data_IF_764020352124
#
_entry.id   IF_764020352124
#
_cell.length_a   1.000
_cell.length_b   1.000
_cell.length_c   1.000
_cell.angle_alpha   90.00
_cell.angle_beta   90.00
_cell.angle_gamma   90.00
#
_symmetry.space_group_name_H-M   'P 1'
#
loop_
_entity.id
_entity.type
_entity.pdbx_description
1 polymer ?
#
# COMPACT_ATOMS: atom_id res chain seq x y z
N UNK A 1 -7.74 9.40 -21.07
CA UNK A 1 -6.00 9.79 -20.41
C UNK A 1 -5.91 9.76 -19.07
N UNK A 2 -6.93 9.73 -18.42
CA UNK A 2 -6.23 9.95 -16.74
C UNK A 2 -6.05 8.30 -16.11
N UNK A 3 -7.59 7.76 -16.40
CA UNK A 3 -7.28 6.43 -16.04
C UNK A 3 -5.64 5.43 -16.55
N UNK A 4 -5.53 6.00 -17.55
CA UNK A 4 -3.90 5.28 -18.39
C UNK A 4 -3.17 5.99 -17.34
N UNK A 5 -2.67 7.26 -17.04
CA UNK A 5 -1.81 7.99 -15.86
C UNK A 5 -2.08 7.00 -14.46
N UNK A 6 -3.59 6.84 -14.06
CA UNK A 6 -3.67 5.78 -12.67
C UNK A 6 -3.10 4.68 -13.13
N UNK A 7 -3.17 3.96 -13.78
CA UNK A 7 -2.71 2.64 -14.43
C UNK A 7 -1.20 2.81 -14.12
N UNK A 8 -0.34 3.26 -15.09
CA UNK A 8 1.25 3.61 -15.03
C UNK A 8 1.57 4.15 -13.64
N UNK A 9 0.69 4.85 -12.94
CA UNK A 9 1.41 5.40 -11.58
C UNK A 9 1.64 4.09 -10.48
N UNK A 10 0.14 3.66 -10.35
CA UNK A 10 0.21 2.61 -9.68
C UNK A 10 1.31 1.31 -10.04
N UNK A 11 1.14 1.03 -11.11
CA UNK A 11 2.06 -0.26 -11.85
C UNK A 11 3.55 0.30 -11.60
N UNK A 12 3.79 1.11 -12.09
CA UNK A 12 5.00 1.82 -11.08
C UNK A 12 5.82 1.43 -10.05
N UNK A 13 4.83 1.78 -9.19
CA UNK A 13 5.03 1.68 -8.12
C UNK A 13 5.30 0.36 -7.02
N UNK A 14 4.60 -0.36 -7.43
CA UNK A 14 4.74 -1.81 -7.41
C UNK A 14 5.51 -3.07 -8.04
N UNK A 15 6.11 -2.29 -9.71
CA UNK A 15 6.47 -2.87 -10.75
C UNK A 15 5.25 -4.56 -11.20
N UNK A 16 4.21 -4.00 -11.45
CA UNK A 16 2.86 -4.89 -11.20
C UNK A 16 1.83 -3.82 -12.37
N UNK A 17 2.13 -4.33 -13.48
CA UNK A 17 1.47 -3.39 -14.77
C UNK A 17 0.31 -3.96 -15.22
N UNK A 18 0.01 -5.36 -14.75
CA UNK A 18 -1.38 -5.99 -15.03
C UNK A 18 -2.35 -5.61 -13.88
N UNK A 19 -1.57 -5.65 -12.45
CA UNK A 19 -2.82 -5.06 -11.39
C UNK A 19 -3.06 -3.77 -11.42
N UNK A 20 -1.82 -2.82 -11.96
CA UNK A 20 -2.35 -1.74 -11.86
C UNK A 20 -3.21 -1.05 -13.27
N UNK A 21 -3.32 -1.67 -13.97
CA UNK A 21 -4.16 -1.17 -14.97
C UNK A 21 -5.84 -1.87 -14.48
N UNK A 22 -5.51 -3.06 -14.07
CA UNK A 22 -6.95 -3.28 -13.18
C UNK A 22 -7.74 -2.77 -12.63
N UNK A 23 -6.76 -2.24 -11.21
CA UNK A 23 -7.29 -1.22 -10.46
C UNK A 23 -7.94 0.20 -10.97
N UNK A 24 -7.07 0.72 -11.88
CA UNK A 24 -7.28 1.56 -12.98
C UNK A 24 -9.04 2.10 -13.30
N UNK A 25 -9.27 0.31 -13.50
CA UNK A 25 -10.22 0.25 -14.46
C UNK A 25 -11.80 0.16 -13.21
N UNK A 26 -10.91 -0.73 -12.18
CA UNK A 26 -12.24 -0.86 -10.79
C UNK A 26 -12.21 0.64 -10.14
N UNK A 27 -11.36 1.79 -9.94
CA UNK A 27 -11.47 3.00 -9.26
C UNK A 27 -11.59 3.61 -9.68
N UNK A 28 -11.49 3.93 -11.29
CA UNK A 28 -11.39 5.60 -11.69
C UNK A 28 -13.02 5.30 -13.10
N UNK A 29 -13.21 4.34 -13.24
CA UNK A 29 -14.55 4.75 -14.64
C UNK A 29 -15.83 3.23 -14.26
N UNK A 30 -16.75 3.91 -14.45
CA UNK A 30 -18.23 2.68 -14.57
C UNK A 30 -17.91 2.18 -15.89
N UNK A 31 -17.67 3.45 -16.93
CA UNK A 31 -17.45 2.48 -18.50
C UNK A 31 -16.17 2.65 -19.02
N UNK A 32 -15.60 1.82 -19.07
CA UNK A 32 -14.29 1.61 -19.71
C UNK A 32 -13.83 1.10 -21.15
N UNK A 33 -13.92 1.93 -22.39
CA UNK A 33 -13.22 1.92 -23.49
C UNK A 33 -12.12 0.68 -23.85
N UNK A 34 -12.43 -0.48 -24.59
CA UNK A 34 -10.77 -1.21 -24.72
C UNK A 34 -10.11 -0.60 -25.28
N UNK A 35 -9.93 0.26 -26.02
CA UNK A 35 -8.65 1.21 -26.49
C UNK A 35 -8.14 1.76 -25.34
N UNK A 36 -9.06 2.16 -24.08
CA UNK A 36 -7.84 2.44 -23.19
C UNK A 36 -7.36 1.93 -22.16
N UNK A 37 -7.66 1.08 -22.05
CA UNK A 37 -7.50 -0.68 -21.57
C UNK A 37 -6.12 -0.68 -22.35
N UNK A 38 -5.60 -1.27 -24.14
CA UNK A 38 -4.07 -1.36 -24.05
C UNK A 38 -3.62 -0.36 -24.16
N UNK A 39 -3.86 1.48 -24.57
CA UNK A 39 -2.85 2.26 -24.26
C UNK A 39 -2.68 2.63 -22.76
N UNK A 40 -3.38 2.20 -21.62
CA UNK A 40 -3.02 2.07 -20.25
C UNK A 40 -2.07 0.81 -20.03
N UNK A 41 -2.32 -0.22 -20.51
CA UNK A 41 -1.70 -1.68 -20.18
C UNK A 41 0.25 -1.35 -21.06
N UNK A 42 -0.29 -0.80 -21.92
CA UNK A 42 1.38 -0.88 -23.01
C UNK A 42 2.18 0.35 -22.06
N UNK A 43 1.51 1.31 -21.38
CA UNK A 43 2.57 2.73 -20.76
C UNK A 43 2.92 1.84 -19.53
N UNK A 44 1.86 1.31 -18.30
CA UNK A 44 1.91 0.65 -17.43
C UNK A 44 3.24 -0.54 -17.51
N UNK A 45 3.56 -1.22 -18.70
CA UNK A 45 4.34 -1.99 -18.68
C UNK A 45 5.78 -1.68 -18.89
N UNK A 46 5.51 -0.48 -19.74
CA UNK A 46 6.81 0.32 -20.10
C UNK A 46 7.45 1.10 -18.93
N UNK A 47 6.55 1.31 -18.09
CA UNK A 47 7.35 2.52 -16.87
C UNK A 47 7.22 1.21 -15.73
N UNK A 48 6.85 0.15 -15.54
CA UNK A 48 7.49 -1.11 -14.63
C UNK A 48 9.02 -1.67 -15.32
N UNK A 49 8.86 -1.43 -16.51
CA UNK A 49 10.01 -2.12 -17.51
C UNK A 49 11.55 -1.18 -17.05
N UNK A 50 11.43 0.20 -17.13
CA UNK A 50 12.15 1.32 -16.88
C UNK A 50 12.25 1.27 -15.32
N UNK A 51 11.57 1.21 -14.84
CA UNK A 51 11.57 1.25 -12.84
C UNK A 51 12.85 0.36 -12.34
N UNK A 52 12.48 -0.96 -13.23
CA UNK A 52 13.71 -2.00 -13.18
C UNK A 52 14.86 -1.97 -13.41
N UNK A 53 15.02 -1.69 -14.45
CA UNK A 53 16.12 -1.16 -15.44
C UNK A 53 16.77 -0.44 -14.71
N UNK A 54 16.14 0.61 -14.21
CA UNK A 54 16.99 1.42 -13.15
C UNK A 54 17.70 1.27 -12.11
N UNK A 55 17.26 0.16 -11.48
CA UNK A 55 17.15 -0.24 -9.84
C UNK A 55 18.46 -1.33 -9.96
N UNK A 56 18.52 -1.68 -11.36
CA UNK A 56 19.20 -2.99 -12.05
C UNK A 56 20.52 -2.05 -11.88
N UNK A 57 20.42 -0.91 -12.91
CA UNK A 57 22.03 0.32 -12.73
C UNK A 57 22.07 1.00 -11.78
N UNK A 58 21.33 0.85 -10.90
CA UNK A 58 22.05 1.98 -9.46
C UNK A 58 22.52 1.14 -8.35
N UNK A 59 22.94 -0.11 -8.47
CA UNK A 59 23.60 -1.22 -7.90
C UNK A 59 22.54 -1.97 -6.26
N UNK A 60 21.21 -1.94 -6.17
CA UNK A 60 19.93 -2.30 -5.25
C UNK A 60 19.86 -3.72 -5.56
N UNK A 61 19.81 -4.30 -6.95
CA UNK A 61 19.04 -5.68 -7.30
C UNK A 61 19.72 -6.52 -8.58
N UNK A 62 20.42 -7.63 -7.83
CA UNK A 62 20.94 -8.30 -8.95
C UNK A 62 20.19 -8.87 -10.46
N UNK A 63 19.12 -9.00 -9.87
CA UNK A 63 18.21 -9.63 -11.22
C UNK A 63 16.56 -8.65 -11.36
N UNK A 64 15.72 -8.94 -12.23
CA UNK A 64 14.88 -8.66 -12.39
C UNK A 64 13.82 -8.88 -11.51
N UNK A 65 13.57 -9.34 -10.30
CA UNK A 65 12.98 -9.81 -9.75
C UNK A 65 11.71 -9.47 -8.93
N UNK A 66 10.45 -9.65 -8.51
CA UNK A 66 9.50 -8.93 -7.76
C UNK A 66 10.10 -8.09 -6.43
N UNK A 67 9.55 -7.02 -6.07
CA UNK A 67 9.49 -6.11 -5.85
C UNK A 67 10.04 -6.80 -4.17
N UNK A 68 9.15 -8.06 -4.24
CA UNK A 68 8.98 -8.82 -2.61
C UNK A 68 9.10 -9.87 -2.67
N UNK A 69 10.02 -10.67 -3.07
CA UNK A 69 10.68 -11.95 -3.30
C UNK A 69 10.12 -13.06 -2.37
N UNK A 70 8.86 -14.00 -2.49
CA UNK A 70 8.76 -15.23 -1.13
C UNK A 70 9.05 -16.08 -2.14
N UNK A 71 9.99 -17.22 -0.77
CA UNK A 71 9.71 -18.41 -1.63
C UNK A 71 8.74 -19.31 -1.30
N UNK A 72 7.59 -19.87 -1.56
CA UNK A 72 7.00 -21.14 -1.01
C UNK A 72 7.58 -22.36 -1.66
N UNK A 73 6.54 -23.56 -0.96
CA UNK A 73 6.87 -24.54 -1.29
C UNK A 73 5.42 -24.91 -2.50
N UNK A 74 6.00 -24.98 -3.59
CA UNK A 74 4.93 -25.47 -4.46
C UNK A 74 4.03 -26.73 -4.62
N UNK A 75 5.12 -27.82 -4.23
CA UNK A 75 4.66 -28.89 -4.38
C UNK A 75 3.21 -29.89 -3.53
N UNK A 76 3.02 -28.83 -2.94
CA UNK A 76 1.58 -28.88 -2.09
C UNK A 76 1.10 -27.65 -1.20
N UNK A 77 0.42 -26.79 -2.20
CA UNK A 77 -0.12 -25.44 -1.54
C UNK A 77 -0.53 -24.87 -0.35
N UNK A 78 -1.78 -25.90 -0.27
CA UNK A 78 -2.97 -25.72 0.43
C UNK A 78 -3.81 -27.09 0.08
N UNK A 79 -4.30 -27.57 1.58
CA UNK A 79 -5.60 -28.35 1.52
C UNK A 79 -6.56 -27.88 1.40
N UNK A 80 -7.72 -28.45 0.95
CA UNK A 80 -9.09 -28.05 1.07
C UNK A 80 -9.81 -27.75 2.48
N UNK A 81 -8.81 -28.28 3.03
CA UNK A 81 -9.04 -28.33 4.97
C UNK A 81 -9.08 -26.51 5.72
N UNK A 82 -7.88 -25.63 4.74
CA UNK A 82 -7.46 -24.66 4.67
C UNK A 82 -8.35 -23.88 4.29
N UNK A 83 -9.34 -24.03 3.25
CA UNK A 83 -10.26 -22.92 2.35
C UNK A 83 -11.26 -22.35 3.51
N UNK A 84 -11.85 -22.85 4.67
CA UNK A 84 -13.08 -22.65 5.50
C UNK A 84 -12.04 -21.06 6.26
N UNK A 85 -10.68 -21.55 7.08
CA UNK A 85 -9.72 -20.45 7.55
C UNK A 85 -9.24 -19.31 6.68
N UNK A 86 -9.47 -20.11 5.30
CA UNK A 86 -9.34 -18.17 4.39
C UNK A 86 -10.65 -17.83 3.97
N UNK A 87 -11.70 -17.61 4.08
CA UNK A 87 -12.61 -17.53 3.64
C UNK A 87 -12.99 -16.88 5.35
N UNK A 88 -12.42 -17.23 6.79
CA UNK A 88 -12.71 -16.16 7.59
C UNK A 88 -12.17 -15.46 7.75
N UNK A 89 -10.58 -15.44 7.77
CA UNK A 89 -9.98 -14.19 7.48
C UNK A 89 -10.26 -12.98 6.13
N UNK A 90 -10.45 -13.26 4.90
CA UNK A 90 -11.86 -12.59 4.25
C UNK A 90 -12.67 -12.12 4.78
N UNK A 91 -13.43 -12.60 5.57
CA UNK A 91 -14.57 -11.70 6.34
C UNK A 91 -13.81 -10.84 7.50
N UNK A 92 -12.86 -11.19 8.41
CA UNK A 92 -12.59 -10.81 9.38
C UNK A 92 -11.66 -9.05 8.53
N UNK A 93 -11.03 -9.87 7.35
CA UNK A 93 -9.92 -8.27 6.55
C UNK A 93 -11.11 -7.51 6.17
N UNK A 94 -12.39 -7.92 5.75
CA UNK A 94 -13.52 -6.56 5.52
C UNK A 94 -13.73 -6.17 6.26
N UNK A 95 -14.24 -6.62 7.33
CA UNK A 95 -14.61 -5.81 8.51
C UNK A 95 -13.94 -5.09 9.32
N UNK A 96 -12.70 -5.15 9.18
CA UNK A 96 -11.83 -4.49 9.63
C UNK A 96 -11.41 -3.24 8.67
N UNK A 97 -11.53 -3.38 7.36
CA UNK A 97 -11.52 -2.74 6.17
C UNK A 97 -12.70 -1.52 6.57
N UNK A 98 -13.97 -1.82 6.72
CA UNK A 98 -14.94 -1.19 6.79
C UNK A 98 -15.13 -0.30 7.97
N UNK A 99 -14.63 -0.83 8.79
CA UNK A 99 -14.13 -0.28 10.22
C UNK A 99 -12.97 1.02 10.66
N UNK A 100 -12.17 0.51 9.60
CA UNK A 100 -11.10 1.49 9.32
C UNK A 100 -11.91 2.84 8.69
N UNK A 101 -12.46 2.65 7.70
CA UNK A 101 -13.03 3.38 6.48
C UNK A 101 -13.85 4.55 7.57
N UNK A 102 -14.83 4.02 8.00
CA UNK A 102 -15.40 4.30 9.08
C UNK A 102 -14.96 5.70 10.27
N UNK A 103 -13.76 5.02 10.89
CA UNK A 103 -13.25 5.87 11.28
C UNK A 103 -12.90 6.59 11.13
N UNK A 104 -11.55 6.77 9.84
CA UNK A 104 -11.64 7.45 9.14
C UNK A 104 -12.05 8.84 8.74
N UNK A 105 -13.74 8.40 8.43
CA UNK A 105 -14.80 9.56 8.33
C UNK A 105 -15.18 10.47 9.82
N UNK A 106 -15.13 9.57 10.86
CA UNK A 106 -15.12 10.27 12.09
C UNK A 106 -14.40 10.92 12.34
N UNK A 107 -13.23 10.54 12.61
CA UNK A 107 -11.73 11.78 12.39
C UNK A 107 -11.57 12.72 11.71
N UNK A 108 -12.58 12.59 10.54
CA UNK A 108 -12.30 13.86 9.41
C UNK A 108 -13.37 14.64 9.76
N UNK A 109 -14.56 13.73 10.14
CA UNK A 109 -15.41 15.23 10.44
C UNK A 109 -15.11 16.02 11.77
N UNK A 110 -14.76 15.30 12.66
CA UNK A 110 -13.97 15.70 13.40
C UNK A 110 -13.58 16.61 13.94
N UNK A 111 -12.23 16.92 12.91
CA UNK A 111 -11.33 17.75 12.46
C UNK A 111 -12.46 19.11 12.06
N UNK A 112 -13.43 18.54 10.88
CA UNK A 112 -13.73 20.20 10.39
C UNK A 112 -14.94 20.47 11.27
N UNK A 113 -15.23 19.57 12.40
CA UNK A 113 -16.34 20.48 13.22
C UNK A 113 -15.54 21.44 14.35
N UNK A 114 -14.49 20.94 14.45
CA UNK A 114 -13.99 21.92 15.65
C UNK A 114 -13.28 23.20 14.36
N UNK A 115 -14.03 24.17 14.53
CA UNK A 115 -13.23 25.41 13.33
C UNK A 115 -12.05 26.36 14.44
N UNK A 116 -12.36 26.33 14.98
CA UNK A 116 -11.21 27.09 16.22
C UNK A 116 -10.02 26.52 16.28
N UNK A 117 -9.73 25.45 15.98
CA UNK A 117 -8.32 24.67 15.90
C UNK A 117 -8.17 24.35 14.83
N UNK A 118 -8.98 24.81 13.61
CA UNK A 118 -8.79 24.27 12.51
C UNK A 118 -7.93 25.68 12.07
N UNK A 119 -9.24 27.02 12.23
CA UNK A 119 -8.56 27.92 12.00
C UNK A 119 -7.22 28.47 12.43
N UNK A 120 -6.69 27.84 14.03
CA UNK A 120 -5.79 28.26 14.47
C UNK A 120 -4.46 27.30 13.67
N UNK A 121 -4.60 26.35 13.28
CA UNK A 121 -3.73 25.57 12.81
C UNK A 121 -3.53 25.67 11.27
N UNK A 122 -4.59 26.05 10.37
CA UNK A 122 -4.29 26.75 8.99
C UNK A 122 -3.35 28.38 9.07
N UNK A 123 -3.51 28.93 10.19
CA UNK A 123 -2.35 29.97 10.27
C UNK A 123 -1.57 29.53 10.15
N UNK A 124 -0.78 28.21 10.53
CA UNK A 124 0.59 27.62 10.88
C UNK A 124 0.43 25.88 10.40
N UNK A 125 -0.03 26.08 8.95
CA UNK A 125 -0.40 24.79 7.95
C UNK A 125 0.55 23.79 8.22
N UNK A 126 2.25 24.10 8.80
CA UNK A 126 3.44 23.38 8.86
C UNK A 126 3.24 23.05 10.40
N UNK A 127 2.61 23.44 11.49
CA UNK A 127 2.45 23.33 12.78
C UNK A 127 1.35 21.74 13.17
N UNK A 128 0.56 21.87 12.46
CA UNK A 128 -0.40 20.41 12.89
C UNK A 128 0.23 18.70 12.42
N UNK A 129 0.89 19.09 11.34
CA UNK A 129 1.75 18.01 10.77
C UNK A 129 3.08 17.56 11.56
N UNK A 130 3.65 18.52 12.40
CA UNK A 130 4.90 18.47 13.00
C UNK A 130 4.55 18.01 14.69
N UNK A 131 3.32 18.37 15.08
CA UNK A 131 2.41 17.73 16.48
C UNK A 131 2.65 16.37 16.11
N UNK A 132 1.54 16.21 15.35
CA UNK A 132 1.11 14.93 15.10
C UNK A 132 2.64 13.89 14.77
N UNK A 133 3.30 14.06 14.07
CA UNK A 133 4.60 13.53 13.76
C UNK A 133 5.64 13.09 15.25
N UNK A 134 5.34 14.33 15.60
CA UNK A 134 6.22 14.16 17.42
C UNK A 134 5.35 13.07 18.32
N UNK A 135 4.29 13.07 17.66
CA UNK A 135 3.78 12.42 18.89
C UNK A 135 3.53 10.89 18.55
N UNK A 136 3.40 10.55 17.35
CA UNK A 136 3.80 9.33 16.72
C UNK A 136 5.08 8.59 17.23
N UNK A 137 6.06 9.67 16.50
CA UNK A 137 7.58 9.35 16.90
C UNK A 137 7.81 9.26 18.43
N UNK A 138 7.23 9.55 19.35
CA UNK A 138 7.35 9.31 20.85
C UNK A 138 6.83 8.11 21.22
N UNK A 139 5.42 7.65 20.14
CA UNK A 139 4.90 6.27 20.95
C UNK A 139 5.87 5.48 20.03
N UNK A 140 6.06 5.70 18.92
CA UNK A 140 6.89 4.44 17.86
C UNK A 140 8.51 4.61 18.68
N UNK A 141 8.59 5.03 19.72
CA UNK A 141 10.38 5.21 20.32
C UNK A 141 10.85 3.73 20.47
N UNK A 142 11.96 3.19 19.66
CA UNK A 142 12.53 1.82 20.37
C UNK A 142 12.29 1.25 21.75
N UNK A 143 13.29 2.29 22.36
CA UNK A 143 13.08 1.67 23.75
C UNK A 143 12.21 1.97 24.74
N UNK A 144 11.11 2.80 24.64
CA UNK A 144 10.14 2.66 24.96
C UNK A 144 8.79 1.95 24.58
N UNK A 145 7.66 2.34 24.48
CA UNK A 145 6.62 1.62 23.49
C UNK A 145 6.95 0.90 22.12
N UNK A 146 8.22 1.33 21.37
CA UNK A 146 8.16 0.78 20.41
C UNK A 146 8.71 -0.63 20.26
N UNK A 147 9.21 -1.18 21.77
CA UNK A 147 9.88 -2.24 22.00
C UNK A 147 8.73 -3.44 21.64
N UNK A 148 7.17 -3.00 21.88
CA UNK A 148 6.04 -3.87 21.96
C UNK A 148 5.10 -4.49 20.31
N UNK A 149 5.79 -3.07 19.59
CA UNK A 149 5.09 -2.26 18.03
C UNK A 149 6.16 -2.89 17.02
N UNK A 150 7.28 -3.43 17.26
CA UNK A 150 8.37 -3.88 16.69
C UNK A 150 9.05 -2.54 16.14
N UNK A 151 9.17 -1.50 16.56
CA UNK A 151 9.15 0.08 16.26
C UNK A 151 10.87 0.26 15.48
N UNK A 152 11.72 -0.95 15.21
CA UNK A 152 13.10 -0.91 14.91
C UNK A 152 12.84 -1.03 13.13
N UNK A 153 11.53 -1.65 13.20
CA UNK A 153 11.83 -2.18 11.53
C UNK A 153 11.05 -1.11 10.31
N UNK A 154 11.99 -0.79 9.42
CA UNK A 154 11.66 -0.01 8.17
C UNK A 154 10.27 -1.09 7.92
N UNK A 155 9.26 -0.07 7.03
CA UNK A 155 8.18 -0.42 6.21
C UNK A 155 8.23 -1.89 5.44
N UNK A 156 9.49 -1.84 4.42
CA UNK A 156 10.23 -3.26 3.52
C UNK A 156 10.53 -3.86 4.55
N UNK A 157 11.41 -3.74 5.58
CA UNK A 157 11.90 -4.90 6.41
C UNK A 157 10.68 -5.48 6.81
N UNK A 158 9.51 -4.85 7.65
CA UNK A 158 8.26 -5.43 8.08
C UNK A 158 7.67 -6.35 7.32
N UNK A 159 7.35 -5.46 6.02
CA UNK A 159 6.41 -6.73 4.98
C UNK A 159 7.32 -8.01 4.55
N UNK A 160 8.91 -7.68 4.45
CA UNK A 160 9.94 -9.39 4.01
C UNK A 160 9.44 -9.88 5.31
N UNK A 161 9.58 -9.39 6.56
CA UNK A 161 9.97 -10.71 7.70
C UNK A 161 8.27 -11.35 7.95
N UNK A 162 7.04 -10.30 7.45
CA UNK A 162 5.61 -10.77 7.53
C UNK A 162 5.45 -12.03 6.58
N UNK A 163 6.12 -11.99 5.25
CA UNK A 163 6.26 -12.78 4.15
C UNK A 163 7.15 -14.02 4.06
N UNK A 164 8.23 -13.73 5.06
CA UNK A 164 9.22 -14.62 5.40
C UNK A 164 8.47 -16.28 5.61
N UNK A 165 9.50 -17.33 5.28
CA UNK A 165 8.91 -18.78 4.73
C UNK A 165 9.69 -19.27 5.85
N UNK A 166 9.87 -18.87 6.91
CA UNK A 166 10.76 -19.65 8.30
C UNK A 166 9.70 -19.96 9.06
N UNK A 167 9.38 -21.20 8.96
CA UNK A 167 8.18 -21.92 9.24
C UNK A 167 8.55 -23.32 9.11
#
# INVERSE_FOLDING_TARGET
>A
MLAAACAVGVGCCFAAPIGGVLFSIEVTSTFFAVRNYWRGFFAATFSAFIFRVLAVWNRDEETITALFKTRFRLDFPFDLQELPAFAVIGIASGFGGALFVYLNRLIVQFIRKQKAINRFLMKKRLLYPALVTLLISTLTFPPGFGQFMAGKLTQKESLVTLLDNRT
#
